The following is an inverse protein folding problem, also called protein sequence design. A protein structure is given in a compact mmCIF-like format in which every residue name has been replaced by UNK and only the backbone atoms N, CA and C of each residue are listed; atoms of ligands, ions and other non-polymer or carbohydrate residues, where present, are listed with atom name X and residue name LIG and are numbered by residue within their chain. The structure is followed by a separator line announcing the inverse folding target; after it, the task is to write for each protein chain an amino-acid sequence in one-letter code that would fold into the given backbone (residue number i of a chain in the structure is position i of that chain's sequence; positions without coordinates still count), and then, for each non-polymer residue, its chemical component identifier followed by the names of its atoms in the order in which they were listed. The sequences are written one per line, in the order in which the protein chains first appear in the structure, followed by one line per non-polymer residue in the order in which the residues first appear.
data_IF_964258924445
#
_entry.id   IF_964258924445
#
_cell.length_a   1.000
_cell.length_b   1.000
_cell.length_c   1.000
_cell.angle_alpha   90.00
_cell.angle_beta   90.00
_cell.angle_gamma   90.00
#
_symmetry.space_group_name_H-M   'P 1'
#
loop_
_entity.id
_entity.type
_entity.pdbx_description
1 polymer ?
#
# COMPACT_ATOMS: atom_id res chain seq x y z
N UNK A 1 42.16 -10.58 -38.85
CA UNK A 1 41.97 -9.96 -37.49
C UNK A 1 42.69 -11.17 -36.58
N UNK A 2 43.77 -10.83 -35.86
CA UNK A 2 44.62 -12.16 -34.69
C UNK A 2 43.47 -13.05 -34.27
N UNK A 3 43.71 -13.79 -34.04
CA UNK A 3 43.23 -15.40 -33.38
C UNK A 3 42.57 -14.36 -31.53
N UNK A 4 43.22 -13.89 -31.02
CA UNK A 4 43.22 -14.01 -29.42
C UNK A 4 42.07 -12.24 -29.74
N UNK A 5 42.48 -11.56 -31.25
CA UNK A 5 40.98 -10.57 -31.15
C UNK A 5 39.70 -11.18 -31.14
N UNK A 6 39.61 -12.25 -32.29
CA UNK A 6 38.77 -12.95 -32.46
C UNK A 6 37.92 -13.07 -30.65
N UNK A 7 38.91 -13.91 -30.02
CA UNK A 7 38.22 -14.64 -28.77
C UNK A 7 37.81 -13.63 -27.95
N UNK A 8 38.79 -12.58 -27.85
CA UNK A 8 38.21 -11.51 -26.86
C UNK A 8 37.25 -10.97 -27.04
N UNK A 9 37.17 -10.21 -28.53
CA UNK A 9 35.80 -9.94 -29.24
C UNK A 9 34.58 -10.76 -28.90
N UNK A 10 34.24 -12.07 -29.23
CA UNK A 10 33.70 -13.03 -28.86
C UNK A 10 33.51 -13.18 -27.36
N UNK A 11 34.19 -12.87 -26.38
CA UNK A 11 33.72 -13.36 -24.91
C UNK A 11 33.00 -11.67 -24.77
N UNK A 12 33.30 -10.58 -24.84
CA UNK A 12 32.77 -9.13 -24.98
C UNK A 12 31.30 -9.09 -25.18
N UNK A 13 30.95 -9.94 -26.67
CA UNK A 13 30.20 -10.11 -27.11
C UNK A 13 29.23 -10.98 -26.04
N UNK A 14 29.46 -12.25 -25.58
CA UNK A 14 28.62 -13.00 -24.47
C UNK A 14 28.41 -12.23 -23.36
N UNK A 15 29.22 -11.41 -22.91
CA UNK A 15 29.23 -10.57 -21.74
C UNK A 15 28.43 -9.94 -21.70
N UNK A 16 28.06 -9.13 -22.49
CA UNK A 16 27.02 -8.02 -22.63
C UNK A 16 25.48 -8.67 -23.62
N UNK A 17 25.31 -9.65 -23.62
CA UNK A 17 24.53 -10.77 -24.07
C UNK A 17 23.61 -11.21 -22.57
N UNK A 18 24.72 -11.55 -21.70
CA UNK A 18 24.24 -12.43 -20.39
C UNK A 18 24.22 -11.09 -19.78
N UNK A 19 24.87 -9.84 -19.49
CA UNK A 19 24.46 -8.63 -18.83
C UNK A 19 23.24 -8.05 -19.10
N UNK A 20 22.60 -8.37 -20.22
CA UNK A 20 21.56 -7.83 -20.90
C UNK A 20 20.83 -8.56 -20.58
N UNK A 21 20.81 -9.83 -20.54
CA UNK A 21 19.92 -10.52 -20.18
C UNK A 21 19.26 -10.79 -18.90
N UNK A 22 20.65 -10.47 -17.99
CA UNK A 22 20.77 -10.18 -16.50
C UNK A 22 19.76 -9.14 -16.05
N UNK A 23 20.38 -8.00 -17.19
CA UNK A 23 19.02 -6.65 -16.39
C UNK A 23 17.96 -6.80 -16.72
N UNK A 24 17.57 -7.32 -17.72
CA UNK A 24 16.16 -7.40 -18.12
C UNK A 24 15.32 -8.39 -17.09
N UNK A 25 15.82 -9.33 -16.67
CA UNK A 25 15.33 -10.06 -15.59
C UNK A 25 15.06 -10.00 -13.90
N UNK A 26 16.40 -9.29 -14.09
CA UNK A 26 16.36 -8.56 -12.33
C UNK A 26 15.10 -6.97 -13.13
N UNK A 27 15.49 -6.04 -13.47
CA UNK A 27 14.98 -4.66 -13.88
C UNK A 27 13.92 -4.83 -14.43
N UNK A 28 14.19 -4.86 -15.83
CA UNK A 28 13.41 -4.82 -16.87
C UNK A 28 12.37 -5.52 -16.56
N UNK A 29 11.78 -7.00 -16.07
CA UNK A 29 10.73 -7.37 -16.20
C UNK A 29 9.70 -6.83 -15.06
N UNK A 30 8.47 -6.08 -15.33
CA UNK A 30 7.46 -5.91 -14.44
C UNK A 30 6.00 -6.47 -15.06
N UNK A 31 6.29 -7.98 -16.28
CA UNK A 31 4.75 -8.46 -16.81
C UNK A 31 4.75 -9.53 -15.96
N UNK A 32 3.14 -9.66 -16.07
CA UNK A 32 2.54 -11.07 -15.60
C UNK A 32 3.12 -12.27 -15.69
N UNK A 33 3.20 -13.26 -15.60
CA UNK A 33 3.73 -14.94 -15.82
C UNK A 33 2.36 -14.80 -17.31
N UNK A 34 2.23 -15.30 -18.44
CA UNK A 34 1.23 -15.47 -19.53
C UNK A 34 -0.10 -16.64 -19.22
N UNK A 35 0.36 -17.07 -18.35
CA UNK A 35 -0.60 -18.16 -17.54
C UNK A 35 -1.84 -17.28 -15.97
N UNK A 36 -1.58 -16.46 -15.67
CA UNK A 36 -1.97 -15.76 -14.31
C UNK A 36 -3.79 -15.45 -14.98
N UNK A 37 -3.80 -15.56 -14.13
CA UNK A 37 -5.80 -15.49 -13.77
C UNK A 37 -5.49 -14.37 -12.87
N UNK A 38 -6.50 -13.13 -13.46
CA UNK A 38 -6.71 -12.32 -12.53
C UNK A 38 -7.29 -12.77 -10.51
N UNK A 39 -6.73 -12.10 -9.72
CA UNK A 39 -7.93 -12.68 -8.63
C UNK A 39 -9.15 -12.23 -8.33
N UNK A 40 -9.74 -13.04 -7.65
CA UNK A 40 -11.67 -12.78 -7.96
C UNK A 40 -11.75 -12.16 -6.72
N UNK A 41 -12.81 -11.06 -7.79
CA UNK A 41 -13.02 -9.91 -6.54
C UNK A 41 -15.13 -9.71 -7.26
N UNK A 42 -15.39 -9.64 -5.76
CA UNK A 42 -16.36 -9.11 -5.77
C UNK A 42 -17.44 -8.23 -5.63
N UNK A 43 -17.36 -6.88 -6.23
CA UNK A 43 -17.11 -5.66 -5.79
C UNK A 43 -19.25 -5.28 -5.14
N UNK A 44 -19.61 -6.21 -5.54
CA UNK A 44 -20.92 -6.32 -5.20
C UNK A 44 -21.58 -7.10 -3.97
N UNK A 45 -20.56 -7.95 -3.60
CA UNK A 45 -20.56 -8.23 -1.80
C UNK A 45 -19.55 -7.53 -1.42
N UNK A 46 -18.91 -6.57 -1.28
CA UNK A 46 -18.14 -5.91 -0.91
C UNK A 46 -18.48 -4.66 -0.38
N UNK A 47 -19.82 -4.17 -1.53
CA UNK A 47 -21.10 -3.01 -1.96
C UNK A 47 -21.62 -3.33 -0.10
N UNK A 48 -22.46 -4.75 -0.33
CA UNK A 48 -23.22 -5.19 0.55
C UNK A 48 -22.79 -5.39 2.50
N UNK A 49 -21.53 -5.72 1.97
CA UNK A 49 -20.46 -6.16 3.46
C UNK A 49 -20.53 -4.52 3.85
N UNK A 50 -20.10 -3.76 2.89
CA UNK A 50 -20.26 -2.29 3.04
C UNK A 50 -21.44 -1.69 3.88
N UNK A 51 -22.58 -2.07 3.73
CA UNK A 51 -24.07 -1.87 3.99
C UNK A 51 -24.88 -2.72 5.91
N UNK A 52 -23.67 -3.72 6.01
CA UNK A 52 -23.66 -4.61 6.94
C UNK A 52 -24.01 -3.75 8.49
N UNK A 53 -23.16 -2.90 8.95
CA UNK A 53 -22.84 -2.33 10.04
C UNK A 53 -23.97 -1.36 10.14
N UNK A 54 -24.98 -0.49 11.05
CA UNK A 54 -26.04 0.14 10.62
C UNK A 54 -25.08 1.62 11.81
N UNK A 55 -25.51 2.46 10.94
CA UNK A 55 -25.37 4.11 11.40
C UNK A 55 -24.99 4.61 9.74
N UNK A 56 -24.61 6.28 9.95
CA UNK A 56 -24.30 6.76 9.23
C UNK A 56 -23.28 6.73 8.45
N UNK A 57 -22.52 6.66 7.28
CA UNK A 57 -21.45 6.47 6.36
C UNK A 57 -20.67 7.76 6.52
N UNK A 58 -19.38 7.70 6.17
CA UNK A 58 -18.13 8.65 6.07
C UNK A 58 -18.89 9.72 4.90
N UNK A 59 -18.81 10.86 5.80
CA UNK A 59 -19.30 12.13 4.93
C UNK A 59 -17.77 12.69 4.50
N UNK A 60 -16.48 12.54 5.18
CA UNK A 60 -15.39 13.35 4.07
C UNK A 60 -14.22 12.05 4.39
N UNK A 61 -13.43 12.37 3.45
CA UNK A 61 -11.90 11.17 3.56
C UNK A 61 -11.23 12.63 3.58
N UNK A 62 -10.11 12.27 4.70
CA UNK A 62 -9.10 13.27 4.19
C UNK A 62 -7.50 12.45 4.22
N UNK A 63 -6.93 13.30 4.00
CA UNK A 63 -5.24 12.76 3.77
C UNK A 63 -4.38 13.38 4.74
N UNK A 64 -3.07 13.16 5.37
CA UNK A 64 -1.90 13.57 5.85
C UNK A 64 -0.60 13.08 4.85
N UNK A 65 0.02 14.11 4.25
CA UNK A 65 1.14 12.99 3.25
C UNK A 65 2.39 13.53 4.72
N UNK A 66 2.66 12.68 5.22
CA UNK A 66 3.63 12.69 6.26
C UNK A 66 4.81 12.49 5.85
N UNK A 67 5.33 11.59 5.21
CA UNK A 67 6.60 11.71 4.49
C UNK A 67 6.62 11.57 3.32
N UNK A 68 7.90 12.12 2.41
CA UNK A 68 8.64 12.23 1.36
C UNK A 68 9.15 12.18 1.16
N UNK A 69 9.53 10.95 -0.25
CA UNK A 69 10.88 10.41 -0.74
C UNK A 69 10.66 10.10 -2.25
N UNK A 70 12.21 9.94 -2.70
CA UNK A 70 11.95 9.67 -4.19
C UNK A 70 12.69 8.36 -4.30
N UNK A 71 12.04 7.58 -5.19
CA UNK A 71 12.33 6.27 -6.32
C UNK A 71 12.25 6.32 -7.88
N UNK A 72 13.41 6.07 -8.10
CA UNK A 72 13.66 5.62 -9.56
C UNK A 72 12.15 4.75 -10.22
N UNK A 73 11.50 5.70 -11.18
CA UNK A 73 10.21 5.10 -11.84
C UNK A 73 10.04 3.27 -12.25
N UNK A 74 10.89 2.97 -12.44
CA UNK A 74 11.51 1.40 -12.20
C UNK A 74 11.33 0.74 -11.93
N UNK A 75 11.59 1.32 -10.23
CA UNK A 75 11.21 0.67 -9.09
C UNK A 75 9.90 0.10 -8.95
N UNK A 76 8.87 1.16 -9.22
CA UNK A 76 7.30 1.12 -8.92
C UNK A 76 7.07 0.20 -10.52
N UNK A 77 7.23 0.61 -11.21
CA UNK A 77 6.83 -0.38 -13.02
C UNK A 77 8.04 -0.79 -13.43
N UNK A 78 8.38 -1.92 -13.53
CA UNK A 78 9.32 -3.03 -14.22
C UNK A 78 9.61 -2.58 -15.59
N UNK A 79 10.82 -2.30 -16.05
CA UNK A 79 10.66 -1.57 -17.64
C UNK A 79 10.84 -0.31 -17.98
N UNK A 80 10.40 0.61 -17.05
CA UNK A 80 10.27 1.87 -16.92
C UNK A 80 11.49 2.67 -16.48
N UNK A 81 11.92 3.80 -16.71
CA UNK A 81 12.98 4.42 -16.94
C UNK A 81 13.38 4.90 -15.53
N UNK A 82 14.58 4.97 -15.46
CA UNK A 82 15.50 5.00 -14.51
C UNK A 82 15.54 7.00 -13.25
N UNK A 83 14.66 7.79 -13.71
CA UNK A 83 13.95 9.35 -13.90
C UNK A 83 13.52 8.63 -12.21
N UNK A 84 13.69 9.90 -11.02
CA UNK A 84 13.73 9.84 -9.90
C UNK A 84 11.70 10.44 -9.44
N UNK A 85 10.95 9.88 -9.38
CA UNK A 85 9.61 10.47 -9.13
C UNK A 85 9.19 10.11 -7.61
N UNK A 86 8.21 11.52 -7.26
CA UNK A 86 7.91 12.04 -6.18
C UNK A 86 7.18 10.47 -5.54
N UNK A 87 7.53 10.37 -4.31
CA UNK A 87 6.72 9.47 -3.68
C UNK A 87 6.06 9.76 -2.01
N UNK A 88 5.37 9.14 -1.47
CA UNK A 88 4.91 9.72 -0.03
C UNK A 88 4.55 8.72 0.56
N UNK A 89 4.36 8.16 2.38
CA UNK A 89 3.65 7.80 2.96
C UNK A 89 2.40 8.65 3.26
N UNK A 90 1.52 7.99 3.20
CA UNK A 90 0.20 8.53 3.54
C UNK A 90 -0.43 8.15 5.00
N UNK A 91 -1.12 8.94 5.50
CA UNK A 91 -2.62 8.34 6.57
C UNK A 91 -3.64 9.46 6.25
N UNK A 92 -4.60 7.86 6.10
CA UNK A 92 -5.83 9.00 5.83
C UNK A 92 -6.72 8.72 6.86
N UNK A 93 -7.75 9.74 7.02
CA UNK A 93 -8.86 9.43 8.50
C UNK A 93 -10.26 9.23 7.39
N UNK A 94 -10.80 9.22 7.76
CA UNK A 94 -12.67 8.73 7.15
C UNK A 94 -13.45 9.18 8.34
N UNK A 95 -14.03 9.99 7.80
CA UNK A 95 -15.19 10.61 9.22
C UNK A 95 -16.31 10.40 9.10
N UNK A 96 -17.08 9.24 9.64
CA UNK A 96 -18.14 9.05 10.15
C UNK A 96 -18.82 10.06 11.23
N UNK A 97 -20.25 10.16 11.40
CA UNK A 97 -20.88 11.11 12.43
C UNK A 97 -20.62 10.97 13.78
N UNK A 98 -19.86 9.91 14.35
CA UNK A 98 -19.47 9.97 15.67
C UNK A 98 -18.34 9.19 16.05
N UNK A 99 -17.59 9.08 15.18
CA UNK A 99 -16.53 8.23 15.02
C UNK A 99 -15.49 8.57 14.01
N UNK A 100 -14.53 7.77 14.04
CA UNK A 100 -13.28 8.13 13.15
C UNK A 100 -12.93 6.74 12.83
N UNK A 101 -11.97 6.84 11.21
CA UNK A 101 -11.04 5.59 11.21
C UNK A 101 -10.11 5.46 10.17
N UNK A 102 -9.04 5.41 11.03
CA UNK A 102 -7.16 5.75 10.67
C UNK A 102 -6.86 4.51 9.42
N UNK A 103 -6.86 5.12 8.29
CA UNK A 103 -5.52 4.18 7.36
C UNK A 103 -4.68 4.19 7.67
N UNK A 104 -3.66 3.52 7.68
CA UNK A 104 -2.10 3.74 7.45
C UNK A 104 -1.81 4.35 8.41
N UNK A 105 -0.80 4.61 9.00
CA UNK A 105 0.43 5.27 10.44
C UNK A 105 1.42 5.86 9.68
N UNK A 106 2.22 5.66 8.72
CA UNK A 106 3.17 6.15 8.05
C UNK A 106 4.29 5.80 9.06
N UNK A 107 5.29 6.28 9.22
CA UNK A 107 6.28 6.57 10.11
C UNK A 107 7.23 7.73 10.82
N UNK A 108 8.01 7.24 12.03
CA UNK A 108 8.90 8.68 12.25
C UNK A 108 10.19 8.63 11.84
N UNK A 109 10.72 9.75 11.79
CA UNK A 109 11.76 9.98 11.18
C UNK A 109 13.48 9.50 11.35
N UNK A 110 13.27 8.31 12.09
CA UNK A 110 14.38 7.52 12.72
C UNK A 110 14.33 6.11 11.82
N UNK A 111 12.67 5.78 11.44
CA UNK A 111 12.31 4.89 10.25
C UNK A 111 12.46 5.20 9.12
N UNK A 112 12.46 6.38 8.79
CA UNK A 112 12.66 6.89 7.46
C UNK A 112 13.85 7.26 6.63
N UNK A 113 14.95 7.44 7.75
CA UNK A 113 16.27 7.57 7.15
C UNK A 113 17.44 6.88 6.34
N UNK A 114 16.46 5.37 6.13
CA UNK A 114 17.19 4.43 5.14
C UNK A 114 16.65 5.17 4.00
N UNK A 115 15.59 5.42 3.67
CA UNK A 115 14.51 5.98 2.57
C UNK A 115 15.49 7.03 2.19
N UNK A 116 15.80 8.42 2.58
CA UNK A 116 16.08 9.45 2.71
C UNK A 116 14.42 10.40 2.43
N UNK A 117 13.79 9.65 3.63
CA UNK A 117 12.58 10.23 3.62
C UNK A 117 12.41 11.81 4.44
N UNK A 118 12.08 12.58 3.97
CA UNK A 118 11.49 13.98 4.51
C UNK A 118 10.36 13.76 4.97
N UNK A 119 10.35 13.77 6.28
CA UNK A 119 9.19 14.17 7.53
C UNK A 119 8.09 15.24 7.28
N UNK A 120 7.07 15.46 7.47
CA UNK A 120 6.72 16.72 7.86
C UNK A 120 6.05 16.54 9.64
N UNK A 121 6.52 16.80 10.43
CA UNK A 121 6.55 17.18 11.63
C UNK A 121 5.39 17.11 12.44
N UNK A 122 4.78 18.33 11.54
CA UNK A 122 3.52 18.83 12.07
C UNK A 122 2.38 17.60 11.28
N UNK A 123 2.21 17.28 9.93
CA UNK A 123 1.14 15.79 9.95
C UNK A 123 1.79 15.11 10.43
N UNK A 124 2.88 14.14 10.90
CA UNK A 124 2.97 13.11 11.38
C UNK A 124 2.15 13.63 12.93
N UNK A 125 2.66 15.07 13.76
CA UNK A 125 1.60 15.10 15.01
C UNK A 125 0.19 15.08 14.65
N UNK A 126 -0.53 15.48 13.89
CA UNK A 126 -1.76 15.25 13.02
C UNK A 126 -2.49 13.95 13.26
N UNK A 127 -1.51 13.34 12.64
CA UNK A 127 -1.59 11.96 12.43
C UNK A 127 -1.48 11.38 14.15
N UNK A 128 -0.58 11.35 14.64
CA UNK A 128 -0.75 10.34 16.29
C UNK A 128 -2.00 10.91 16.76
N UNK A 129 -2.28 12.39 17.32
CA UNK A 129 -3.57 13.09 17.33
C UNK A 129 -4.54 12.80 17.16
N UNK A 130 -4.71 12.33 16.12
CA UNK A 130 -5.82 11.37 15.22
C UNK A 130 -5.81 10.48 15.67
N UNK A 131 -4.69 9.39 15.92
CA UNK A 131 -4.88 7.96 16.20
C UNK A 131 -5.66 8.12 17.62
N UNK A 132 -5.08 8.87 18.57
CA UNK A 132 -5.59 8.89 19.87
C UNK A 132 -6.99 8.53 20.22
N UNK A 133 -7.71 9.76 19.13
CA UNK A 133 -9.31 10.25 18.89
C UNK A 133 -9.49 8.91 18.13
N UNK A 134 -9.43 8.51 17.21
CA UNK A 134 -10.04 7.22 16.78
C UNK A 134 -10.44 5.74 17.30
N UNK A 135 -11.81 5.73 16.68
CA UNK A 135 -11.92 4.56 16.77
C UNK A 135 -12.13 3.10 16.62
N UNK A 136 -11.54 3.77 15.18
CA UNK A 136 -10.45 2.16 14.31
C UNK A 136 -9.47 2.67 13.97
N UNK A 137 -8.24 1.61 14.04
CA UNK A 137 -6.95 1.89 13.23
C UNK A 137 -7.05 1.14 12.39
N UNK A 138 -5.96 0.93 11.18
CA UNK A 138 -6.29 0.04 10.59
C UNK A 138 -4.73 0.09 9.20
N UNK A 139 -4.19 -0.83 9.10
CA UNK A 139 -2.81 -0.66 7.80
C UNK A 139 -3.28 -1.48 6.94
N UNK A 140 -3.20 -0.92 6.07
CA UNK A 140 -2.98 -1.88 4.23
C UNK A 140 -1.94 -3.07 4.69
N UNK A 141 -1.19 -2.71 5.27
CA UNK A 141 0.35 -3.70 5.69
C UNK A 141 1.12 -3.57 6.65
N UNK A 142 2.22 -4.67 6.63
CA UNK A 142 3.15 -3.78 8.26
C UNK A 142 4.45 -4.07 7.54
N UNK A 143 4.35 -3.13 6.84
CA UNK A 143 5.95 -2.52 6.35
C UNK A 143 6.04 -1.42 7.48
N UNK A 144 7.19 -1.23 7.55
CA UNK A 144 7.22 0.40 8.33
C UNK A 144 6.74 1.76 8.05
N UNK A 145 6.50 1.63 6.46
CA UNK A 145 5.72 3.12 6.14
C UNK A 145 4.11 3.00 6.00
N UNK A 146 3.81 1.79 6.70
CA UNK A 146 2.07 1.90 7.48
C UNK A 146 2.10 1.02 8.66
N UNK A 147 2.71 0.76 9.05
CA UNK A 147 2.48 0.14 10.33
C UNK A 147 3.23 1.44 11.63
N UNK A 148 4.43 1.74 10.99
CA UNK A 148 5.24 2.79 11.34
C UNK A 148 5.01 3.37 12.75
N UNK A 149 3.57 4.56 12.75
CA UNK A 149 3.37 4.90 13.72
C UNK A 149 2.49 4.33 14.86
N UNK A 150 2.40 3.11 14.46
CA UNK A 150 2.18 2.26 16.02
C UNK A 150 2.94 1.58 16.34
N UNK A 151 3.98 1.33 15.54
CA UNK A 151 5.00 0.88 16.14
C UNK A 151 6.15 1.35 17.43
N UNK A 152 5.81 2.67 16.80
CA UNK A 152 6.64 3.90 17.34
C UNK A 152 6.03 4.53 18.46
N UNK A 153 4.69 4.71 18.17
CA UNK A 153 3.45 5.13 19.15
C UNK A 153 4.27 5.48 20.43
N UNK A 154 3.73 6.64 21.16
CA UNK A 154 4.27 6.82 22.23
C UNK A 154 3.49 6.18 23.71
N UNK A 155 2.59 6.31 23.20
CA UNK A 155 1.19 5.09 24.51
C UNK A 155 0.82 4.61 23.45
N UNK A 156 0.92 3.18 23.59
CA UNK A 156 0.57 2.04 22.35
C UNK A 156 -0.76 1.71 23.08
N UNK A 157 -0.66 1.36 24.74
CA UNK A 157 -1.97 1.22 25.44
C UNK A 157 -3.46 2.36 25.28
N UNK A 158 -2.58 3.20 24.98
CA UNK A 158 -3.85 4.15 24.77
C UNK A 158 -4.79 4.07 23.25
N UNK A 159 -4.12 3.50 22.08
CA UNK A 159 -4.75 3.12 21.30
C UNK A 159 -5.02 1.38 20.89
N UNK A 160 -4.55 1.05 21.92
CA UNK A 160 -5.08 -0.65 21.47
C UNK A 160 -6.19 -0.99 21.50
N UNK A 161 -7.34 -0.44 21.81
CA UNK A 161 -8.74 -0.35 21.74
C UNK A 161 -9.13 -0.11 20.25
N UNK A 162 -8.87 0.59 19.70
CA UNK A 162 -8.68 0.68 18.16
C UNK A 162 -8.27 0.33 17.18
N UNK A 163 -7.30 -0.63 17.38
CA UNK A 163 -6.53 -0.98 16.80
C UNK A 163 -6.98 -2.53 16.01
N UNK A 164 -6.91 -2.91 14.81
CA UNK A 164 -7.73 -3.87 13.99
C UNK A 164 -6.53 -4.47 13.13
N UNK A 165 -5.82 -4.70 13.52
CA UNK A 165 -4.61 -5.47 12.90
C UNK A 165 -4.87 -7.41 12.42
N UNK A 166 -4.39 -7.46 11.78
CA UNK A 166 -4.72 -8.80 11.85
C UNK A 166 -3.39 -10.06 11.88
N UNK A 167 -3.46 -11.52 11.96
CA UNK A 167 -2.41 -12.25 12.41
C UNK A 167 -1.19 -11.98 11.72
N UNK A 168 -1.16 -11.80 10.49
CA UNK A 168 -0.17 -12.38 9.70
C UNK A 168 0.80 -10.81 9.25
N UNK A 169 -0.31 -9.87 9.81
CA UNK A 169 0.38 -8.39 10.62
C UNK A 169 1.62 -8.32 11.35
N UNK A 170 1.31 -8.66 12.46
CA UNK A 170 1.87 -9.19 13.74
C UNK A 170 3.41 -9.85 13.64
N UNK A 171 2.58 -11.42 13.19
CA UNK A 171 3.56 -12.62 12.85
C UNK A 171 5.00 -12.14 11.69
N UNK A 172 4.34 -11.28 10.75
CA UNK A 172 5.63 -10.92 10.06
C UNK A 172 6.56 -9.71 10.62
N UNK A 173 5.93 -8.86 11.51
CA UNK A 173 7.06 -7.58 11.72
C UNK A 173 8.57 -8.26 12.20
N UNK A 174 8.88 -9.22 12.44
CA UNK A 174 10.08 -9.39 12.77
C UNK A 174 10.94 -9.50 11.14
N UNK A 175 10.23 -9.89 10.63
CA UNK A 175 10.97 -10.36 8.93
C UNK A 175 11.30 -8.72 8.55
N UNK A 176 10.47 -7.92 8.75
CA UNK A 176 10.75 -6.38 8.43
C UNK A 176 11.70 -5.84 9.44
N UNK A 177 12.26 -6.41 10.16
CA UNK A 177 12.93 -5.44 11.06
C UNK A 177 12.04 -4.56 12.02
N UNK A 178 10.76 -4.54 12.48
CA UNK A 178 9.93 -4.16 13.17
C UNK A 178 9.66 -5.09 14.53
N UNK A 179 9.48 -4.55 16.07
CA UNK A 179 9.26 -5.24 17.19
C UNK A 179 8.12 -4.78 17.28
N UNK A 180 6.56 -5.58 18.03
CA UNK A 180 5.27 -5.33 18.39
C UNK A 180 6.06 -4.70 19.36
N UNK A 181 5.21 -3.46 20.04
CA UNK A 181 5.19 -2.50 21.74
C UNK A 181 4.94 -3.98 22.65
N UNK A 182 6.01 -4.10 23.54
CA UNK A 182 6.04 -5.36 24.74
C UNK A 182 4.70 -4.62 25.88
N UNK A 183 3.99 -3.55 25.43
CA UNK A 183 3.28 -3.03 26.37
C UNK A 183 1.84 -3.61 25.59
N UNK A 184 1.81 -3.84 24.39
CA UNK A 184 0.74 -4.78 23.64
C UNK A 184 0.90 -6.17 23.44
N UNK A 185 1.29 -6.74 24.37
CA UNK A 185 1.65 -8.24 24.48
C UNK A 185 0.39 -9.24 24.22
N UNK A 186 -0.57 -8.43 25.14
CA UNK A 186 -2.40 -9.01 25.11
C UNK A 186 -2.81 -8.96 24.08
N UNK A 187 -2.55 -8.28 22.84
CA UNK A 187 -3.47 -7.78 21.97
C UNK A 187 -3.69 -8.55 21.63
N UNK A 188 -5.28 -9.29 21.27
CA UNK A 188 -5.58 -10.47 20.22
C UNK A 188 -5.74 -9.51 18.54
N UNK A 189 -5.51 -9.95 17.82
CA UNK A 189 -4.96 -9.58 16.17
C UNK A 189 -7.09 -10.24 15.98
N UNK A 190 -7.47 -9.51 14.87
CA UNK A 190 -8.28 -9.90 14.17
C UNK A 190 -8.68 -10.88 13.17
N UNK A 191 -8.90 -12.10 13.40
CA UNK A 191 -8.86 -12.82 12.34
C UNK A 191 -10.61 -12.92 11.34
N UNK A 192 -9.93 -13.10 9.76
CA UNK A 192 -11.14 -13.05 9.17
C UNK A 192 -10.85 -13.55 8.05
N UNK A 193 -11.50 -14.69 7.11
CA UNK A 193 -11.07 -14.90 6.25
C UNK A 193 -11.18 -14.47 4.65
N UNK A 194 -12.24 -13.23 4.72
CA UNK A 194 -12.29 -13.16 3.09
C UNK A 194 -12.13 -11.33 3.10
N UNK A 195 -13.91 -11.30 4.74
CA UNK A 195 -13.90 -9.62 4.27
C UNK A 195 -14.09 -9.22 5.81
N UNK A 196 -14.44 -8.23 6.25
CA UNK A 196 -14.72 -8.14 7.24
C UNK A 196 -15.53 -6.21 7.69
N UNK A 197 -16.36 -5.78 7.90
CA UNK A 197 -16.61 -4.60 8.29
C UNK A 197 -16.38 -4.05 9.52
N UNK A 198 -15.78 -3.04 9.90
CA UNK A 198 -15.05 -2.90 10.87
C UNK A 198 -16.04 -1.14 11.25
N UNK A 199 -16.66 -0.77 10.17
CA UNK A 199 -17.39 0.52 10.67
C UNK A 199 -18.96 0.81 9.56
N UNK A 200 -19.97 1.51 9.55
CA UNK A 200 -20.35 1.92 8.60
C UNK A 200 -19.71 2.36 7.42
N UNK A 201 -19.92 1.56 6.16
CA UNK A 201 -19.66 2.03 4.63
C UNK A 201 -17.98 1.28 4.91
N UNK A 202 -17.32 0.81 5.67
CA UNK A 202 -15.57 0.91 5.80
C UNK A 202 -15.73 -1.43 5.75
N UNK A 203 -14.72 -1.14 5.02
CA UNK A 203 -14.76 -2.72 5.36
C UNK A 203 -13.47 -3.56 4.52
N UNK A 204 -12.69 -4.14 5.32
CA UNK A 204 -11.43 -4.82 5.46
C UNK A 204 -11.58 -6.10 4.41
N UNK A 205 -10.30 -6.18 3.27
CA UNK A 205 -10.57 -6.42 2.28
C UNK A 205 -9.21 -7.76 2.14
N UNK A 206 -9.29 -9.32 2.69
CA UNK A 206 -7.91 -9.63 2.40
C UNK A 206 -7.23 -9.70 1.32
N UNK A 207 -5.74 -9.23 1.24
CA UNK A 207 -4.87 -9.33 -0.43
C UNK A 207 -3.39 -9.43 0.15
N UNK A 208 -3.19 -10.92 0.39
CA UNK A 208 -1.82 -11.64 0.98
C UNK A 208 -1.41 -11.78 -0.74
N UNK A 209 -0.17 -10.93 -0.49
CA UNK A 209 0.16 -11.04 -1.77
C UNK A 209 2.20 -9.89 -1.42
N UNK A 210 1.89 -8.83 -1.53
CA UNK A 210 2.99 -7.52 -1.29
C UNK A 210 3.82 -8.11 0.14
N UNK A 211 3.02 -7.66 0.88
CA UNK A 211 3.23 -9.00 2.65
C UNK A 211 1.63 -9.80 3.03
N UNK A 212 2.46 -10.96 4.15
CA UNK A 212 1.24 -11.68 4.39
C UNK A 212 0.50 -11.43 5.20
N UNK A 213 0.22 -9.84 5.73
CA UNK A 213 -0.98 -9.28 6.15
C UNK A 213 -1.78 -8.46 5.41
N UNK A 214 -0.92 -7.99 4.40
CA UNK A 214 -1.41 -7.36 3.48
C UNK A 214 -3.30 -7.48 3.27
N UNK A 215 -4.05 -6.29 3.12
CA UNK A 215 -5.46 -5.90 2.82
C UNK A 215 -5.80 -4.13 2.02
N UNK A 216 -6.83 -4.78 1.41
CA UNK A 216 -7.55 -3.55 1.03
C UNK A 216 -8.35 -3.05 2.17
N UNK A 217 -8.96 -1.35 1.82
CA UNK A 217 -9.64 -0.88 2.19
C UNK A 217 -10.60 -0.59 1.43
N UNK A 218 -11.74 -0.67 1.75
CA UNK A 218 -12.64 -0.07 1.54
C UNK A 218 -14.12 0.86 1.71
N UNK A 219 -14.04 1.69 1.50
CA UNK A 219 -15.17 3.03 2.39
C UNK A 219 -15.78 3.85 0.90
N UNK A 220 -16.83 3.39 1.65
CA UNK A 220 -18.27 3.63 0.95
C UNK A 220 -18.85 5.16 1.25
N UNK A 221 -18.93 6.48 0.97
CA UNK A 221 -19.47 7.89 1.57
C UNK A 221 -20.93 7.66 1.50
N UNK A 222 -21.43 9.02 2.25
CA UNK A 222 -22.72 8.72 2.54
C UNK A 222 -23.20 10.14 1.33
N UNK A 223 -22.48 10.20 0.13
CA UNK A 223 -22.74 10.60 -0.92
C UNK A 223 -22.49 9.85 -1.97
N UNK A 224 -22.48 8.48 -1.75
CA UNK A 224 -22.46 7.64 -2.63
C UNK A 224 -21.11 7.41 -3.33
N UNK A 225 -19.76 7.94 -3.17
CA UNK A 225 -18.76 8.13 -3.48
C UNK A 225 -17.84 6.70 -3.06
N UNK A 226 -17.08 5.83 -3.46
CA UNK A 226 -16.39 4.79 -3.24
C UNK A 226 -15.34 5.00 -3.32
N UNK A 227 -14.26 4.55 -2.62
CA UNK A 227 -12.79 4.69 -2.61
C UNK A 227 -12.53 3.22 -2.17
N UNK A 228 -11.46 2.73 -2.67
CA UNK A 228 -10.83 1.60 -2.46
C UNK A 228 -9.00 1.64 -2.15
N UNK A 229 -8.79 1.35 -1.09
CA UNK A 229 -7.38 1.65 -0.78
C UNK A 229 -6.36 0.57 -0.76
N UNK A 230 -5.40 0.15 -2.03
CA UNK A 230 -5.09 -0.75 -2.28
C UNK A 230 -3.94 -1.71 -1.36
N UNK A 231 -2.95 -0.47 -1.17
CA UNK A 231 -1.71 -0.06 -0.19
C UNK A 231 -0.86 -0.84 -1.47
N UNK A 232 -0.01 -1.23 -1.25
CA UNK A 232 1.52 -1.92 -1.78
C UNK A 232 0.89 -3.31 -3.08
N UNK A 233 -0.22 -3.27 -3.25
CA UNK A 233 -0.79 -4.36 -4.34
C UNK A 233 0.05 -3.07 -5.60
N UNK A 234 -0.18 -1.89 -5.40
CA UNK A 234 0.58 -1.11 -6.36
C UNK A 234 0.81 0.61 -5.85
N UNK A 235 2.15 0.96 -6.14
CA UNK A 235 3.03 1.87 -5.71
C UNK A 235 2.31 2.75 -6.49
N UNK A 236 2.05 2.86 -7.64
CA UNK A 236 1.27 3.91 -8.37
C UNK A 236 -0.09 3.49 -9.05
N UNK A 237 -0.72 4.65 -9.21
CA UNK A 237 -2.10 4.20 -10.28
C UNK A 237 -1.18 3.72 -11.39
N UNK A 238 -0.38 3.79 -12.45
CA UNK A 238 0.24 3.15 -13.29
C UNK A 238 0.24 1.61 -13.19
N UNK A 239 0.89 1.28 -12.14
CA UNK A 239 1.04 -0.28 -11.68
C UNK A 239 -0.70 -0.63 -11.81
N UNK A 240 -1.84 -0.26 -11.86
CA UNK A 240 -3.15 -0.83 -11.95
C UNK A 240 -3.42 -0.63 -13.39
N UNK A 241 -3.11 0.39 -13.95
CA UNK A 241 -3.25 0.66 -15.83
C UNK A 241 -2.60 -0.28 -16.45
N UNK A 242 -1.50 -0.32 -16.59
CA UNK A 242 -0.54 -1.28 -17.43
C UNK A 242 -0.74 -2.76 -16.67
N UNK A 243 -1.04 -3.10 -15.62
CA UNK A 243 -1.08 -4.64 -15.13
C UNK A 243 0.00 -4.93 -14.61
N UNK A 244 1.45 -4.05 -14.60
CA UNK A 244 2.82 -4.38 -14.20
C UNK A 244 3.12 -3.91 -12.86
N UNK A 245 4.01 -4.95 -12.61
CA UNK A 245 4.54 -4.86 -11.30
C UNK A 245 5.84 -4.41 -11.06
N UNK A 246 6.43 -4.29 -9.86
CA UNK A 246 7.60 -4.51 -9.49
C UNK A 246 8.58 -4.93 -10.16
N UNK A 247 9.66 -4.55 -9.93
CA UNK A 247 10.98 -5.52 -11.33
C UNK A 247 11.22 -6.44 -10.11
N UNK A 248 11.78 -7.96 -10.66
CA UNK A 248 11.68 -8.74 -9.76
C UNK A 248 13.05 -8.44 -8.59
N UNK A 249 13.99 -8.08 -8.71
CA UNK A 249 15.18 -7.57 -7.96
C UNK A 249 14.47 -7.01 -6.83
N UNK A 250 13.79 -5.98 -6.98
CA UNK A 250 12.88 -5.16 -6.03
C UNK A 250 11.74 -5.99 -5.17
N UNK A 251 10.88 -6.67 -5.58
CA UNK A 251 9.50 -7.44 -5.61
C UNK A 251 9.93 -8.75 -4.83
N UNK A 252 11.22 -9.54 -5.49
CA UNK A 252 11.20 -10.96 -4.73
C UNK A 252 12.28 -10.97 -3.73
N UNK A 253 13.58 -9.95 -4.03
CA UNK A 253 14.70 -9.83 -2.71
C UNK A 253 15.01 -9.20 -2.01
N UNK A 254 14.33 -8.12 -2.37
CA UNK A 254 14.19 -6.61 -1.38
C UNK A 254 12.90 -6.89 -0.68
N UNK A 255 11.62 -6.94 -0.75
CA UNK A 255 10.44 -6.35 -0.74
C UNK A 255 9.57 -7.63 -0.28
N UNK A 256 10.09 -8.95 -0.74
CA UNK A 256 9.97 -10.10 -0.26
C UNK A 256 8.42 -10.53 -0.13
N UNK A 257 7.77 -10.22 -1.88
CA UNK A 257 6.73 -10.43 -2.26
C UNK A 257 6.48 -11.71 -2.76
N UNK A 258 5.51 -12.38 -2.63
CA UNK A 258 4.22 -13.23 -3.51
C UNK A 258 4.58 -12.57 -5.30
N UNK A 259 4.77 -12.47 -5.60
CA UNK A 259 4.93 -11.72 -6.82
C UNK A 259 3.51 -11.70 -7.90
N UNK A 260 3.46 -13.32 -7.71
CA UNK A 260 2.67 -13.98 -8.85
C UNK A 260 0.75 -13.29 -7.94
N UNK A 261 0.64 -13.53 -6.76
CA UNK A 261 -0.35 -13.02 -6.25
C UNK A 261 -0.44 -11.21 -6.42
N UNK A 262 0.62 -10.30 -6.59
CA UNK A 262 0.63 -9.11 -6.41
C UNK A 262 -0.21 -9.10 -8.38
N UNK A 263 0.84 -9.95 -9.05
CA UNK A 263 -0.01 -9.53 -10.52
C UNK A 263 -1.53 -10.18 -10.47
N UNK A 264 -1.82 -10.87 -9.77
CA UNK A 264 -3.12 -11.75 -9.92
C UNK A 264 -3.97 -10.44 -9.52
N UNK A 265 -3.93 -9.47 -8.32
CA UNK A 265 -4.33 -8.95 -7.84
C UNK A 265 -4.41 -7.41 -8.96
N UNK A 266 -3.61 -6.95 -9.70
CA UNK A 266 -3.20 -5.36 -10.31
C UNK A 266 -3.90 -6.08 -11.37
N UNK A 267 -4.00 -7.30 -12.38
CA UNK A 267 -4.98 -7.66 -13.12
C UNK A 267 -6.57 -7.63 -12.88
N UNK A 268 -6.97 -7.86 -11.50
CA UNK A 268 -7.81 -7.67 -10.96
C UNK A 268 -8.05 -6.58 -11.06
N UNK A 269 -7.51 -5.60 -10.35
CA UNK A 269 -7.65 -4.12 -10.19
C UNK A 269 -7.85 -3.62 -11.62
N UNK A 270 -7.30 -3.91 -12.33
CA UNK A 270 -7.54 -3.36 -14.07
C UNK A 270 -8.28 -3.91 -14.62
N UNK A 271 -9.20 -4.94 -14.17
CA UNK A 271 -10.72 -5.21 -14.77
C UNK A 271 -11.59 -4.49 -13.50
N UNK A 272 -11.37 -4.51 -12.77
CA UNK A 272 -11.99 -3.58 -12.00
C UNK A 272 -12.67 -2.19 -11.98
N UNK A 273 -11.19 -1.42 -12.56
CA UNK A 273 -11.85 -0.03 -13.17
C UNK A 273 -12.88 0.34 -14.32
N UNK A 274 -12.44 -1.07 -15.34
CA UNK A 274 -13.19 -1.34 -16.31
C UNK A 274 -14.76 -1.36 -16.22
N UNK A 275 -14.99 -2.29 -14.98
CA UNK A 275 -16.27 -2.99 -14.92
C UNK A 275 -17.32 -1.66 -13.89
N UNK A 276 -16.20 -0.93 -12.87
CA UNK A 276 -16.90 -0.23 -11.57
C UNK A 276 -16.09 1.46 -12.04
N UNK A 277 -16.13 1.76 -13.25
CA UNK A 277 -15.26 2.90 -13.27
C UNK A 277 -15.55 4.36 -12.29
N UNK A 278 -16.76 4.41 -11.28
CA UNK A 278 -16.87 5.44 -10.38
C UNK A 278 -16.55 5.08 -9.53
N UNK A 279 -15.39 4.05 -8.97
CA UNK A 279 -14.71 3.40 -7.73
C UNK A 279 -13.50 3.81 -7.91
N UNK A 280 -12.99 4.82 -7.04
CA UNK A 280 -11.63 5.42 -6.85
C UNK A 280 -10.84 4.22 -5.97
N UNK A 281 -9.72 4.06 -6.83
CA UNK A 281 -8.78 3.25 -6.41
C UNK A 281 -7.11 4.39 -5.76
N UNK A 282 -7.39 3.70 -4.82
CA UNK A 282 -6.24 4.81 -3.97
C UNK A 282 -4.72 4.44 -4.26
N UNK A 283 -3.71 4.32 -4.90
CA UNK A 283 -2.60 3.73 -4.95
C UNK A 283 -1.53 4.19 -3.25
N UNK A 284 -0.79 3.36 -3.18
CA UNK A 284 0.15 3.58 -2.37
C UNK A 284 1.02 4.90 -1.94
N UNK A 285 1.70 5.26 -2.84
CA UNK A 285 2.40 6.43 -2.57
C UNK A 285 2.79 7.48 -3.86
N UNK A 286 1.52 7.46 -4.37
CA UNK A 286 1.41 8.05 -5.78
C UNK A 286 1.17 9.45 -4.88
N UNK A 287 2.01 10.55 -5.26
CA UNK A 287 1.98 12.10 -4.94
C UNK A 287 0.61 12.36 -5.73
N UNK A 288 0.87 12.37 -7.36
CA UNK A 288 0.25 12.84 -8.18
C UNK A 288 -1.74 12.65 -8.80
N UNK A 289 -1.61 11.41 -7.96
CA UNK A 289 -2.72 10.34 -7.81
C UNK A 289 -3.58 11.03 -6.70
N UNK A 290 -2.90 11.03 -5.29
CA UNK A 290 -3.65 11.44 -4.36
C UNK A 290 -3.85 13.36 -4.31
N UNK A 291 -3.07 14.09 -5.35
CA UNK A 291 -3.56 15.75 -5.40
C UNK A 291 -4.50 15.52 -6.40
N UNK A 292 -4.64 15.19 -7.34
CA UNK A 292 -6.09 14.60 -7.98
C UNK A 292 -7.31 14.42 -7.44
N UNK A 293 -7.36 13.29 -6.57
CA UNK A 293 -8.55 12.95 -5.54
C UNK A 293 -8.57 14.22 -4.59
N UNK A 294 -7.84 15.15 -4.01
CA UNK A 294 -8.03 16.72 -3.48
C UNK A 294 -8.64 16.96 -4.27
N UNK A 295 -8.30 17.35 -5.63
CA UNK A 295 -8.59 18.57 -6.59
C UNK A 295 -9.56 17.81 -6.55
N UNK A 296 -10.11 16.95 -7.35
CA UNK A 296 -12.01 16.36 -7.46
C UNK A 296 -12.42 15.95 -6.48
N UNK A 297 -12.51 16.32 -5.07
CA UNK A 297 -13.20 16.66 -3.75
C UNK A 297 -13.39 14.99 -3.73
N UNK A 298 -13.31 13.66 -3.99
CA UNK A 298 -12.79 12.99 -3.58
C UNK A 298 -12.27 12.41 -2.34
N UNK A 299 -11.27 13.84 -1.72
CA UNK A 299 -10.72 13.53 -0.30
C UNK A 299 -10.19 15.22 -0.19
N UNK A 300 -10.15 15.04 0.63
CA UNK A 300 -10.16 16.42 1.71
C UNK A 300 -8.24 16.23 2.24
N UNK A 301 -7.60 17.59 1.72
CA UNK A 301 -6.05 17.52 2.54
C UNK A 301 -6.33 18.16 4.06
N UNK A 302 -5.15 17.34 4.62
CA UNK A 302 -4.90 17.46 6.18
C UNK A 302 -5.96 16.83 7.12
N UNK A 303 -5.77 16.46 8.12
CA UNK A 303 -6.71 15.96 9.41
C UNK A 303 -7.26 17.47 10.00
N UNK A 304 -7.99 17.37 10.61
CA UNK A 304 -8.96 18.55 11.10
C UNK A 304 -8.72 17.99 12.80
N UNK A 305 -8.25 19.14 13.22
CA UNK A 305 -7.94 18.95 15.22
C UNK A 305 -9.61 19.61 15.20
#
# INVERSE_FOLDING_TARGET
MPRWLRIALTIVVVLLIAAAGAYYWYIGDGNPPGNLQPSRFDIEAVRAKADELPGGKASEVRVETVARFDFPAVASVGGDGWAMVPMAAFSYQVVLPTDTVIIDTAFPAAMGASLGARIDDDAYARMEMAMADATQIVVTHEHSDHIGGIVAYTDPVGIARALRLNPEQLASLPRYGLTWPSQLSDYAPIDYSDMLSIAPGVVLIRAPGHTPGSQMVYVKREDGRELLFIGDIGWTLRNVETGKGRPRLLSQFMLNEDRDAVFAQLAMLKALREAAPDLVIVPGHDVAAIDALIASGAMSAQFRM
#
